data_IF_096697897866
#
_entry.id   IF_096697897866
#
_cell.length_a   1.000
_cell.length_b   1.000
_cell.length_c   1.000
_cell.angle_alpha   90.00
_cell.angle_beta   90.00
_cell.angle_gamma   90.00
#
_symmetry.space_group_name_H-M   'P 1'
#
loop_
_entity.id
_entity.type
_entity.pdbx_description
1 polymer ?
#
# COMPACT_ATOMS: atom_id res chain seq x y z
N UNK A 1 1.02 8.14 -19.92
CA UNK A 1 2.18 9.19 -19.55
C UNK A 1 2.54 10.04 -21.03
N UNK A 2 2.29 9.32 -21.62
CA UNK A 2 2.89 10.28 -23.24
C UNK A 2 2.03 11.27 -23.53
N UNK A 3 0.96 11.98 -23.27
CA UNK A 3 -0.37 12.70 -23.94
C UNK A 3 0.29 14.12 -23.11
N UNK A 4 0.66 13.87 -21.79
CA UNK A 4 1.12 14.76 -21.15
C UNK A 4 2.68 15.94 -21.32
N UNK A 5 3.35 14.85 -21.81
CA UNK A 5 4.91 15.56 -21.73
C UNK A 5 4.72 16.69 -23.22
N UNK A 6 3.85 15.75 -24.32
CA UNK A 6 4.04 16.97 -25.63
C UNK A 6 3.51 18.02 -25.52
N UNK A 7 2.36 18.45 -24.48
CA UNK A 7 1.99 20.19 -24.85
C UNK A 7 2.51 20.84 -23.66
N UNK A 8 3.32 21.86 -23.42
CA UNK A 8 4.30 22.50 -22.44
C UNK A 8 3.22 23.22 -21.54
N UNK A 9 1.86 23.80 -22.37
CA UNK A 9 1.24 24.44 -21.83
C UNK A 9 -0.13 23.98 -20.71
N UNK A 10 -0.47 22.91 -21.17
CA UNK A 10 -1.50 21.88 -20.65
C UNK A 10 -0.73 21.54 -19.42
N UNK A 11 0.45 20.68 -19.34
CA UNK A 11 1.57 20.57 -18.54
C UNK A 11 1.29 21.94 -17.23
N UNK A 12 1.10 22.92 -17.82
CA UNK A 12 1.42 24.14 -16.82
C UNK A 12 0.26 24.32 -16.52
N UNK A 13 -0.99 24.02 -17.21
CA UNK A 13 -2.35 24.30 -16.39
C UNK A 13 -2.62 23.10 -15.22
N UNK A 14 -2.42 21.95 -15.67
CA UNK A 14 -2.31 21.03 -14.56
C UNK A 14 -1.59 21.18 -13.63
N UNK A 15 -0.37 21.55 -13.62
CA UNK A 15 0.64 21.97 -12.63
C UNK A 15 0.23 22.79 -11.52
N UNK A 16 -0.36 23.93 -12.11
CA UNK A 16 -0.74 25.26 -11.71
C UNK A 16 -2.54 25.31 -11.18
N UNK A 17 -3.16 24.19 -11.12
CA UNK A 17 -4.38 24.49 -10.47
C UNK A 17 -4.49 23.15 -9.44
N UNK A 18 -4.12 23.80 -8.06
CA UNK A 18 -3.92 22.26 -7.30
C UNK A 18 -5.17 21.83 -6.51
N UNK A 19 -6.55 21.69 -6.98
CA UNK A 19 -7.69 21.39 -6.96
C UNK A 19 -7.69 20.09 -7.97
N UNK A 20 -7.10 20.15 -9.21
CA UNK A 20 -6.82 18.98 -10.19
C UNK A 20 -6.09 17.66 -9.09
N UNK A 21 -5.08 17.99 -8.54
CA UNK A 21 -4.13 16.80 -8.11
C UNK A 21 -4.48 16.47 -5.95
N UNK A 22 -5.30 17.47 -5.64
CA UNK A 22 -6.01 17.13 -4.27
C UNK A 22 -6.46 15.76 -4.07
N UNK A 23 -7.49 15.80 -5.03
CA UNK A 23 -8.39 14.29 -4.64
C UNK A 23 -8.07 13.26 -4.72
N UNK A 24 -6.92 13.07 -6.14
CA UNK A 24 -5.31 12.06 -6.22
C UNK A 24 -4.74 11.89 -5.08
N UNK A 25 -4.30 12.73 -4.22
CA UNK A 25 -3.53 12.18 -2.79
C UNK A 25 -5.03 12.19 -1.62
N UNK A 26 -5.83 12.39 -1.81
CA UNK A 26 -6.70 11.81 -0.93
C UNK A 26 -7.26 10.16 -0.97
N UNK A 27 -7.28 9.64 -2.32
CA UNK A 27 -7.33 8.44 -2.27
C UNK A 27 -6.98 7.43 -2.26
N UNK A 28 -5.23 7.67 -1.97
CA UNK A 28 -4.59 6.66 -0.80
C UNK A 28 -4.51 7.55 0.18
N UNK A 29 -5.45 6.20 1.41
CA UNK A 29 -5.71 6.73 2.57
C UNK A 29 -5.19 5.56 3.68
N UNK A 30 -5.52 4.11 2.78
CA UNK A 30 -5.28 3.21 3.19
C UNK A 30 -4.28 2.07 2.40
N UNK A 31 -3.41 1.45 3.46
CA UNK A 31 -2.23 0.40 3.17
C UNK A 31 -2.91 -0.69 2.83
N UNK A 32 -2.45 -2.36 2.11
CA UNK A 32 -2.90 -3.66 2.02
C UNK A 32 -1.61 -4.03 2.13
N UNK A 33 -1.29 -5.49 2.98
CA UNK A 33 -0.35 -6.26 2.35
C UNK A 33 -0.95 -7.24 1.94
N UNK A 34 -0.88 -8.42 0.70
CA UNK A 34 -1.10 -9.21 0.80
C UNK A 34 0.26 -10.62 0.56
N UNK A 35 0.17 -11.59 1.51
CA UNK A 35 0.85 -12.39 1.18
C UNK A 35 0.68 -13.71 0.00
N UNK A 36 1.32 -13.92 -0.91
CA UNK A 36 1.36 -14.99 -1.87
C UNK A 36 2.34 -16.14 -1.78
N UNK A 37 1.81 -17.33 -2.08
CA UNK A 37 2.27 -18.62 -2.16
C UNK A 37 3.80 -18.64 -3.34
N UNK A 38 4.25 -19.70 -3.31
CA UNK A 38 5.05 -19.22 -4.54
C UNK A 38 4.34 -20.08 -6.11
N UNK A 39 2.85 -20.36 -6.19
CA UNK A 39 2.13 -20.50 -7.11
C UNK A 39 1.27 -19.12 -7.64
N UNK A 40 1.83 -18.34 -6.78
CA UNK A 40 0.80 -16.78 -6.98
C UNK A 40 -0.41 -16.99 -6.59
N UNK A 41 -0.87 -17.42 -5.67
CA UNK A 41 -2.38 -17.21 -4.65
C UNK A 41 -1.96 -16.55 -3.39
N UNK A 42 -2.93 -15.64 -3.26
CA UNK A 42 -3.15 -15.03 -2.03
C UNK A 42 -3.73 -15.56 -0.79
N UNK A 43 -2.82 -15.83 0.23
CA UNK A 43 -3.22 -16.82 0.98
C UNK A 43 -3.20 -16.18 2.37
N UNK A 44 -3.16 -14.64 2.26
CA UNK A 44 -3.11 -13.75 3.44
C UNK A 44 -3.12 -12.35 2.94
N UNK A 45 -4.57 -11.73 3.31
CA UNK A 45 -4.33 -9.91 3.11
C UNK A 45 -4.29 -9.43 4.98
N UNK A 46 -3.47 -8.35 5.29
CA UNK A 46 -3.65 -7.48 6.33
C UNK A 46 -4.12 -5.99 5.32
N UNK A 47 -5.55 -5.37 5.93
CA UNK A 47 -5.71 -4.46 5.17
C UNK A 47 -6.21 -3.33 6.59
N UNK A 48 -5.59 -2.28 6.12
CA UNK A 48 -5.92 -1.39 6.74
C UNK A 48 -6.61 0.07 5.72
N UNK A 49 -7.52 -0.22 4.89
CA UNK A 49 -7.75 0.33 4.45
C UNK A 49 -8.39 2.00 4.17
N UNK A 50 -8.63 2.28 6.01
CA UNK A 50 -9.06 3.46 6.61
C UNK A 50 -7.51 4.28 6.73
N UNK A 51 -5.86 4.03 6.71
CA UNK A 51 -5.27 4.52 6.88
C UNK A 51 -5.00 4.57 8.86
N UNK A 52 -5.36 3.97 9.94
CA UNK A 52 -5.79 4.49 11.30
C UNK A 52 -4.16 4.31 11.71
N UNK A 53 -3.35 3.19 11.26
CA UNK A 53 -2.35 2.98 11.53
C UNK A 53 -0.68 3.39 10.62
N UNK A 54 -0.99 2.76 9.89
CA UNK A 54 -0.44 3.20 8.66
C UNK A 54 -0.91 3.47 7.12
N UNK A 55 -0.63 4.06 6.14
CA UNK A 55 -0.82 4.38 5.06
C UNK A 55 0.27 4.72 3.87
N UNK A 56 -0.18 4.33 3.02
CA UNK A 56 0.77 3.63 1.34
C UNK A 56 2.34 3.30 1.55
N UNK A 57 1.93 2.14 1.67
CA UNK A 57 2.91 1.05 2.04
C UNK A 57 3.86 0.31 1.00
N UNK A 58 5.00 0.98 0.62
CA UNK A 58 5.91 0.68 -0.79
C UNK A 58 6.60 -0.49 -0.35
N UNK A 59 6.85 -0.87 -0.03
CA UNK A 59 7.59 -1.82 0.21
C UNK A 59 7.35 -2.72 1.84
N UNK A 60 7.43 -4.70 1.53
CA UNK A 60 7.48 -5.20 3.03
C UNK A 60 8.52 -6.05 3.06
N UNK A 61 9.38 -6.27 4.22
CA UNK A 61 10.23 -7.33 4.17
C UNK A 61 9.77 -8.07 5.86
N UNK A 62 9.74 -9.43 5.56
CA UNK A 62 9.83 -10.61 6.77
C UNK A 62 11.06 -10.61 7.69
N UNK A 63 11.33 -10.09 8.52
CA UNK A 63 12.56 -10.61 9.36
C UNK A 63 12.14 -11.11 10.85
N UNK A 64 13.10 -12.07 11.10
CA UNK A 64 12.96 -12.49 12.64
C UNK A 64 11.68 -12.35 13.34
N UNK A 65 10.48 -13.15 12.52
CA UNK A 65 9.17 -13.18 12.94
C UNK A 65 8.46 -11.97 12.86
N UNK A 66 8.67 -10.96 12.27
CA UNK A 66 8.16 -10.01 12.26
C UNK A 66 8.22 -9.71 10.52
N UNK A 67 6.89 -8.43 10.22
CA UNK A 67 6.78 -7.70 8.81
C UNK A 67 7.46 -6.79 9.16
N UNK A 68 8.19 -5.70 8.18
CA UNK A 68 8.54 -4.43 8.68
C UNK A 68 7.69 -4.10 7.09
N UNK A 69 7.47 -2.62 7.66
CA UNK A 69 6.50 -1.77 6.46
C UNK A 69 7.33 -0.23 6.25
N UNK A 70 7.45 -0.38 5.57
CA UNK A 70 8.30 0.76 4.52
C UNK A 70 7.24 1.87 3.51
N UNK A 71 7.05 2.78 4.27
CA UNK A 71 5.92 4.21 3.84
C UNK A 71 6.78 5.25 3.44
N UNK A 72 6.35 5.85 2.11
CA UNK A 72 6.93 7.32 2.19
C UNK A 72 5.88 8.51 2.87
N UNK A 73 5.09 8.32 3.08
CA UNK A 73 3.71 9.03 3.72
C UNK A 73 3.77 8.98 5.41
N UNK A 74 5.12 8.45 5.96
CA UNK A 74 5.23 8.39 7.45
C UNK A 74 6.79 8.29 7.89
N UNK A 75 6.66 8.83 8.61
CA UNK A 75 8.44 9.25 9.50
C UNK A 75 8.70 8.26 10.42
N UNK A 76 8.22 6.94 10.57
CA UNK A 76 8.24 5.58 10.94
C UNK A 76 8.26 4.51 10.40
N UNK A 77 8.95 3.39 10.69
CA UNK A 77 9.13 2.28 9.99
C UNK A 77 8.10 1.07 10.70
N UNK A 78 7.00 0.98 10.25
CA UNK A 78 5.78 -0.11 10.79
C UNK A 78 6.62 -1.43 11.20
N UNK A 79 6.27 -2.22 12.03
CA UNK A 79 6.82 -3.85 12.67
C UNK A 79 5.14 -4.68 12.89
N UNK A 80 5.18 -5.26 12.71
CA UNK A 80 4.01 -6.32 12.86
C UNK A 80 4.56 -7.96 13.21
N UNK A 81 4.59 -8.26 14.40
CA UNK A 81 4.39 -9.22 15.11
C UNK A 81 3.91 -10.94 14.10
N UNK A 82 4.42 -11.63 13.30
CA UNK A 82 3.50 -12.74 12.77
C UNK A 82 2.82 -13.57 13.83
N UNK A 83 3.43 -13.86 14.82
CA UNK A 83 2.50 -14.17 16.28
C UNK A 83 0.90 -13.68 16.69
N UNK A 84 0.71 -12.30 16.24
CA UNK A 84 0.01 -11.50 15.93
C UNK A 84 -0.99 -11.53 14.63
N UNK A 85 -0.71 -12.38 13.87
CA UNK A 85 -0.95 -12.65 12.74
C UNK A 85 -2.06 -13.81 12.60
N UNK A 86 -3.23 -14.00 12.45
CA UNK A 86 -4.22 -15.54 12.49
C UNK A 86 -3.55 -16.19 11.28
N UNK A 87 -3.23 -17.10 11.19
CA UNK A 87 -2.70 -18.18 10.26
C UNK A 87 -4.38 -18.72 9.80
N UNK A 88 -4.28 -18.24 8.61
CA UNK A 88 -5.70 -18.92 7.41
C UNK A 88 -4.82 -20.68 7.12
N UNK A 89 -5.35 -21.30 8.39
CA UNK A 89 -5.12 -22.82 7.96
C UNK A 89 -6.12 -23.37 9.14
N UNK A 90 -7.36 -23.20 8.01
CA UNK A 90 -8.59 -24.44 8.82
C UNK A 90 -9.30 -24.33 7.69
N UNK A 91 -9.84 -24.24 6.50
CA UNK A 91 -11.18 -24.11 5.48
C UNK A 91 -10.72 -25.13 3.94
N UNK A 92 -10.12 -26.55 3.97
CA UNK A 92 -10.21 -27.02 3.09
C UNK A 92 -10.33 -28.56 3.46
N UNK A 93 -10.40 -28.99 4.30
CA UNK A 93 -11.01 -30.73 4.58
C UNK A 93 -12.07 -30.78 4.90
N UNK A 94 -13.02 -31.36 4.30
CA UNK A 94 -13.95 -31.28 3.80
C UNK A 94 -14.69 -32.08 2.86
#
# INVERSE_FOLDING_TARGET
MDLITRWTLAKRVVASIPALHEPIKATAKGAMVAQVSEDGEIIRVLDDSQGKVIHFITSVTEFDGHLFLGSLSTNFVGKLSLAKVPHVHAAVSS
#
